data_IF_323262486685
#
_entry.id   IF_323262486685
#
_cell.length_a   1.000
_cell.length_b   1.000
_cell.length_c   1.000
_cell.angle_alpha   90.00
_cell.angle_beta   90.00
_cell.angle_gamma   90.00
#
_symmetry.space_group_name_H-M   'P 1'
#
loop_
_entity.id
_entity.type
_entity.pdbx_description
1 polymer ?
#
# COMPACT_ATOMS: atom_id res chain seq x y z
N UNK A 1 17.91 -40.02 31.94
CA UNK A 1 17.96 -38.65 32.64
C UNK A 1 19.55 -37.93 32.75
N UNK A 2 19.61 -37.11 31.86
CA UNK A 2 20.52 -35.48 31.88
C UNK A 2 20.29 -34.39 31.49
N UNK A 3 19.20 -33.59 31.90
CA UNK A 3 18.68 -32.24 31.34
C UNK A 3 20.10 -31.22 31.66
N UNK A 4 20.49 -30.68 30.64
CA UNK A 4 21.37 -29.72 31.09
C UNK A 4 22.37 -29.78 30.16
N UNK A 5 23.11 -28.51 29.55
CA UNK A 5 23.47 -27.73 30.07
C UNK A 5 24.14 -27.21 28.63
N UNK A 6 23.62 -25.96 27.48
CA UNK A 6 23.80 -24.59 27.97
C UNK A 6 22.97 -24.47 26.49
N UNK A 7 22.05 -23.66 27.03
CA UNK A 7 20.69 -22.73 26.32
C UNK A 7 21.44 -21.23 26.90
N UNK A 8 22.65 -20.55 26.48
CA UNK A 8 22.77 -18.98 26.78
C UNK A 8 21.48 -18.27 27.10
N UNK A 9 21.34 -18.34 28.21
CA UNK A 9 20.38 -17.29 28.74
C UNK A 9 20.90 -15.81 28.55
N UNK A 10 19.58 -14.99 27.63
CA UNK A 10 20.33 -13.88 27.13
C UNK A 10 20.92 -12.88 28.61
N UNK A 11 21.65 -12.78 28.43
CA UNK A 11 22.47 -11.45 29.28
C UNK A 11 22.64 -10.36 29.28
N UNK A 12 21.31 -10.06 28.83
CA UNK A 12 21.17 -8.54 28.98
C UNK A 12 19.30 -8.02 28.75
N UNK A 13 18.34 -7.38 29.10
CA UNK A 13 17.58 -7.59 28.69
C UNK A 13 17.25 -6.77 27.17
N UNK A 14 18.49 -6.33 26.63
CA UNK A 14 18.13 -5.81 25.48
C UNK A 14 18.92 -6.58 24.41
N UNK A 15 19.41 -7.77 24.65
CA UNK A 15 19.40 -9.32 23.61
C UNK A 15 18.10 -9.88 23.61
N UNK A 16 17.04 -9.17 24.52
CA UNK A 16 15.23 -9.91 24.27
C UNK A 16 14.84 -9.14 23.48
N UNK A 17 15.34 -7.98 23.10
CA UNK A 17 14.64 -6.86 22.59
C UNK A 17 15.38 -5.91 21.31
N UNK A 18 14.97 -6.88 20.52
CA UNK A 18 16.47 -6.49 19.21
C UNK A 18 14.93 -5.42 18.37
N UNK A 19 15.81 -3.92 18.38
CA UNK A 19 14.64 -3.38 17.64
C UNK A 19 15.15 -2.90 16.40
N UNK A 20 14.51 -3.60 15.30
CA UNK A 20 14.71 -3.33 13.95
C UNK A 20 14.62 -2.19 13.09
N UNK A 21 15.53 -0.79 13.21
CA UNK A 21 15.20 0.13 12.85
C UNK A 21 15.34 0.40 11.13
N UNK A 22 15.83 -0.66 10.79
CA UNK A 22 15.94 -0.51 9.26
C UNK A 22 14.86 -0.94 8.55
N UNK A 23 13.73 0.27 7.58
CA UNK A 23 12.88 0.68 7.17
C UNK A 23 12.16 -1.12 6.09
N UNK A 24 11.25 -1.27 6.54
CA UNK A 24 11.00 -2.50 5.55
C UNK A 24 10.60 -2.54 4.53
N UNK A 25 9.70 -1.14 4.51
CA UNK A 25 9.11 -0.64 3.36
C UNK A 25 9.48 0.60 2.72
N UNK A 26 10.15 1.42 1.77
CA UNK A 26 10.14 2.65 1.20
C UNK A 26 9.33 3.25 0.39
N UNK A 27 8.59 4.11 0.22
CA UNK A 27 7.77 4.90 -0.71
C UNK A 27 8.31 5.54 -1.29
N UNK A 28 8.58 6.18 -2.12
CA UNK A 28 8.61 7.47 -2.94
C UNK A 28 7.58 7.44 -4.36
N UNK A 29 7.23 8.59 -3.65
CA UNK A 29 5.25 9.22 -4.42
C UNK A 29 5.50 10.37 -5.22
N UNK A 30 5.82 10.70 -6.61
CA UNK A 30 5.89 11.73 -7.52
C UNK A 30 4.47 11.93 -7.40
N UNK A 31 4.02 13.07 -7.82
CA UNK A 31 2.84 13.68 -8.08
C UNK A 31 2.32 15.15 -9.10
N UNK A 32 1.99 14.91 -9.99
CA UNK A 32 1.69 15.54 -10.60
C UNK A 32 0.53 16.52 -11.12
N UNK A 33 -0.06 17.68 -10.89
CA UNK A 33 -1.84 17.84 -11.38
C UNK A 33 -1.53 18.64 -12.78
N UNK A 34 -1.88 18.18 -13.96
CA UNK A 34 -1.92 18.46 -15.44
C UNK A 34 -3.53 18.38 -16.21
N UNK A 35 -3.94 19.35 -16.55
CA UNK A 35 -5.32 19.13 -17.40
C UNK A 35 -6.40 18.43 -16.57
N UNK A 36 -6.65 18.77 -14.97
CA UNK A 36 -7.83 18.31 -14.57
C UNK A 36 -7.46 16.59 -14.39
N UNK A 37 -6.07 16.23 -14.15
CA UNK A 37 -5.57 14.79 -14.30
C UNK A 37 -4.81 15.28 -13.15
N UNK A 38 -4.39 14.16 -11.98
CA UNK A 38 -3.63 13.71 -11.21
C UNK A 38 -2.92 12.85 -11.60
N UNK A 39 -1.89 13.13 -12.34
CA UNK A 39 -0.67 11.62 -12.72
C UNK A 39 0.29 11.75 -11.38
N UNK A 40 0.71 10.39 -11.04
CA UNK A 40 1.48 9.92 -9.96
C UNK A 40 2.72 8.83 -10.56
N UNK A 41 3.34 8.82 -10.10
CA UNK A 41 4.63 7.42 -10.05
C UNK A 41 4.99 7.12 -8.86
N UNK A 42 4.82 6.08 -8.31
CA UNK A 42 5.17 5.24 -7.14
C UNK A 42 6.15 4.26 -7.42
N UNK A 43 7.32 4.45 -6.86
CA UNK A 43 8.50 3.72 -6.60
C UNK A 43 7.92 3.26 -4.67
N UNK A 44 7.91 1.88 -4.81
CA UNK A 44 8.22 0.75 -3.85
C UNK A 44 9.05 0.16 -3.52
N UNK A 45 9.79 0.19 -2.46
CA UNK A 45 10.70 -0.73 -2.89
C UNK A 45 10.63 -1.50 -1.03
N UNK A 46 10.85 -2.73 -1.28
CA UNK A 46 10.67 -3.63 0.22
C UNK A 46 11.90 -4.20 0.28
N UNK A 47 12.05 -4.61 1.71
CA UNK A 47 13.55 -5.08 2.46
C UNK A 47 13.71 -7.02 2.84
N UNK A 48 12.73 -7.18 2.68
CA UNK A 48 11.94 -8.48 3.07
C UNK A 48 10.93 -9.48 2.77
N UNK A 49 10.99 -10.45 2.26
CA UNK A 49 12.24 -11.40 2.59
C UNK A 49 13.07 -10.91 1.27
N UNK A 50 12.46 -10.77 0.29
CA UNK A 50 13.73 -10.27 -0.79
C UNK A 50 13.77 -8.80 -1.24
N UNK A 51 14.49 -8.18 -1.64
CA UNK A 51 14.39 -6.66 -2.18
C UNK A 51 13.85 -6.67 -3.32
N UNK A 52 12.52 -6.21 -3.22
CA UNK A 52 11.73 -6.49 -4.07
C UNK A 52 11.55 -4.46 -4.61
N UNK A 53 11.45 -4.81 -5.71
CA UNK A 53 10.95 -3.09 -6.12
C UNK A 53 9.91 -3.17 -7.01
N UNK A 54 9.14 -2.49 -7.20
CA UNK A 54 7.54 -1.62 -7.61
C UNK A 54 7.23 -0.20 -7.95
N UNK A 55 7.74 -0.24 -9.61
CA UNK A 55 7.33 1.09 -10.33
C UNK A 55 5.51 0.92 -10.79
N UNK A 56 4.97 1.91 -10.74
CA UNK A 56 3.36 2.23 -10.72
C UNK A 56 3.12 3.63 -11.01
N UNK A 57 2.56 3.93 -12.46
CA UNK A 57 2.46 5.35 -12.96
C UNK A 57 0.84 4.89 -12.55
N UNK A 58 0.27 6.12 -11.98
CA UNK A 58 -1.20 5.96 -11.32
C UNK A 58 -1.51 7.47 -12.14
N UNK A 59 -2.85 7.20 -12.55
CA UNK A 59 -3.91 8.54 -13.52
C UNK A 59 -5.18 8.16 -12.54
N UNK A 60 -5.53 9.45 -12.25
CA UNK A 60 -6.91 9.28 -11.63
C UNK A 60 -7.56 11.09 -11.95
N UNK A 61 -8.75 11.27 -12.38
CA UNK A 61 -8.92 12.28 -12.43
C UNK A 61 -9.26 13.19 -11.06
N UNK A 62 -9.02 14.67 -11.15
CA UNK A 62 -9.17 15.38 -9.80
C UNK A 62 -10.51 16.00 -9.33
N UNK A 63 -11.55 15.97 -10.30
CA UNK A 63 -13.01 15.90 -10.42
C UNK A 63 -14.02 15.27 -9.66
N UNK A 64 -14.58 15.33 -8.31
CA UNK A 64 -15.07 14.47 -7.86
C UNK A 64 -15.86 13.39 -8.48
N UNK A 65 -16.57 13.80 -9.44
CA UNK A 65 -17.77 13.46 -10.35
C UNK A 65 -17.28 11.82 -11.12
N UNK A 66 -16.10 11.69 -11.22
CA UNK A 66 -14.88 10.87 -12.16
C UNK A 66 -13.87 10.16 -11.38
N UNK A 67 -14.78 9.07 -10.77
CA UNK A 67 -14.48 7.64 -9.73
C UNK A 67 -13.67 6.67 -10.13
N UNK A 68 -12.67 6.82 -11.19
CA UNK A 68 -11.89 5.82 -11.46
C UNK A 68 -10.02 6.27 -11.11
N UNK A 69 -9.52 5.04 -11.23
CA UNK A 69 -8.04 5.48 -11.31
C UNK A 69 -7.61 4.32 -11.85
N UNK A 70 -6.92 4.71 -13.14
CA UNK A 70 -5.85 3.73 -13.60
C UNK A 70 -4.45 3.45 -13.54
N UNK A 71 -3.92 2.21 -13.37
CA UNK A 71 -2.75 1.85 -12.69
C UNK A 71 -1.88 0.71 -14.11
N UNK A 72 -0.79 1.69 -14.33
CA UNK A 72 0.45 0.86 -15.45
C UNK A 72 1.61 0.11 -14.14
N UNK A 73 1.36 -1.19 -14.42
CA UNK A 73 2.93 -1.18 -14.08
C UNK A 73 3.85 -1.78 -14.81
N UNK A 74 4.88 -1.03 -15.12
CA UNK A 74 5.57 -1.85 -16.46
C UNK A 74 6.37 -2.95 -16.49
N UNK A 75 6.98 -3.12 -15.37
CA UNK A 75 8.19 -4.29 -15.31
C UNK A 75 7.10 -5.93 -15.48
N UNK A 76 5.64 -5.82 -14.72
CA UNK A 76 4.98 -6.62 -14.86
C UNK A 76 4.22 -6.39 -15.93
N UNK A 77 4.18 -5.71 -16.80
CA UNK A 77 3.25 -5.27 -18.06
C UNK A 77 1.84 -5.68 -17.73
N UNK A 78 1.49 -5.02 -16.28
CA UNK A 78 -0.02 -4.68 -16.04
C UNK A 78 -0.60 -3.37 -16.36
N UNK A 79 -1.63 -3.40 -16.51
CA UNK A 79 -2.76 -2.62 -16.96
C UNK A 79 -3.89 -2.94 -16.08
N UNK A 80 -4.13 -1.84 -15.12
CA UNK A 80 -5.75 -1.77 -14.39
C UNK A 80 -6.29 -0.95 -14.18
N UNK A 81 -7.79 -0.90 -14.51
CA UNK A 81 -8.82 0.22 -14.26
C UNK A 81 -9.45 -0.20 -13.21
N UNK A 82 -9.27 1.18 -12.22
CA UNK A 82 -10.28 0.59 -10.74
C UNK A 82 -11.38 1.92 -10.47
N UNK A 83 -12.36 1.27 -10.07
CA UNK A 83 -12.96 2.47 -9.69
C UNK A 83 -12.66 2.71 -7.88
N UNK A 84 -13.38 3.95 -7.65
CA UNK A 84 -13.31 4.52 -6.34
C UNK A 84 -14.05 3.89 -5.55
N UNK A 85 -13.34 4.00 -4.02
CA UNK A 85 -14.01 3.21 -3.27
C UNK A 85 -15.31 3.36 -3.38
N UNK A 86 -16.54 2.34 -3.20
CA UNK A 86 -17.66 3.19 -3.21
C UNK A 86 -18.15 2.00 -2.00
N UNK A 87 -18.75 3.00 -1.06
CA UNK A 87 -19.09 2.87 0.06
C UNK A 87 -20.04 2.40 0.34
N UNK A 88 -19.93 0.93 0.81
CA UNK A 88 -21.58 0.08 1.01
C UNK A 88 -22.41 0.39 2.19
N UNK A 89 -21.86 0.33 3.34
CA UNK A 89 -21.87 0.93 4.97
C UNK A 89 -21.27 1.66 5.38
N UNK A 90 -21.50 2.39 6.05
CA UNK A 90 -20.44 3.11 7.09
C UNK A 90 -19.72 2.29 7.22
N UNK A 91 -19.41 1.14 7.59
CA UNK A 91 -17.61 0.58 7.65
C UNK A 91 -17.27 -0.27 6.40
N UNK A 92 -17.79 -0.45 5.50
CA UNK A 92 -17.83 -1.38 4.27
C UNK A 92 -17.75 -0.78 3.05
N UNK A 93 -16.50 -0.67 2.28
CA UNK A 93 -16.06 -0.19 1.21
C UNK A 93 -15.73 -1.17 0.18
N UNK A 94 -16.68 -1.39 -1.32
CA UNK A 94 -15.71 -2.33 -2.88
C UNK A 94 -15.11 -1.37 -3.27
N UNK A 95 -14.29 -1.96 -3.91
CA UNK A 95 -13.83 -1.63 -5.37
C UNK A 95 -13.44 -2.61 -5.95
N UNK A 96 -14.03 -1.84 -7.11
CA UNK A 96 -14.34 -2.93 -8.62
C UNK A 96 -13.25 -2.39 -9.58
N UNK A 97 -12.37 -3.75 -10.40
CA UNK A 97 -11.65 -3.67 -11.34
C UNK A 97 -12.03 -3.91 -12.27
N UNK A 98 -11.55 -3.72 -13.95
CA UNK A 98 -10.93 -4.19 -14.48
C UNK A 98 -8.88 -4.77 -15.03
N UNK A 99 -8.26 -5.79 -14.92
CA UNK A 99 -6.93 -5.45 -15.28
C UNK A 99 -6.50 -6.77 -16.74
N UNK A 100 -5.18 -6.17 -17.41
CA UNK A 100 -5.05 -7.17 -18.29
C UNK A 100 -3.68 -6.65 -17.82
N UNK A 101 -2.97 -8.38 -18.06
CA UNK A 101 -1.53 -8.62 -17.70
C UNK A 101 -0.76 -9.03 -19.22
N UNK A 102 -0.27 -8.25 -20.09
CA UNK A 102 0.30 -8.75 -21.08
C UNK A 102 1.33 -9.46 -21.51
N UNK A 103 2.68 -9.83 -20.38
CA UNK A 103 3.05 -10.85 -19.85
C UNK A 103 2.23 -12.79 -19.86
N UNK A 104 1.20 -12.31 -19.22
CA UNK A 104 0.55 -13.97 -19.19
C UNK A 104 -0.46 -13.75 -19.87
N UNK A 105 -0.78 -13.08 -21.41
CA UNK A 105 -1.91 -12.79 -21.93
C UNK A 105 -3.54 -12.61 -21.39
N UNK A 106 -3.43 -12.11 -20.29
CA UNK A 106 -4.79 -12.82 -19.36
C UNK A 106 -5.53 -11.29 -18.78
N UNK A 107 -6.82 -11.08 -19.33
CA UNK A 107 -7.92 -10.49 -19.10
C UNK A 107 -8.82 -10.97 -17.49
N UNK A 108 -8.75 -9.52 -16.19
CA UNK A 108 -9.46 -10.64 -15.26
C UNK A 108 -10.05 -9.35 -15.00
N UNK A 109 -11.36 -9.43 -13.87
CA UNK A 109 -12.06 -8.70 -13.07
C UNK A 109 -11.17 -9.03 -11.51
N UNK A 110 -11.25 -8.09 -11.11
CA UNK A 110 -10.59 -7.96 -9.88
C UNK A 110 -11.60 -7.35 -8.88
N UNK A 111 -12.23 -7.63 -7.69
CA UNK A 111 -13.19 -6.76 -6.45
C UNK A 111 -12.54 -7.40 -5.44
N UNK A 112 -12.51 -5.74 -4.49
CA UNK A 112 -12.08 -5.84 -3.42
C UNK A 112 -12.99 -5.13 -2.16
N UNK A 113 -13.34 -6.28 -1.35
CA UNK A 113 -14.13 -5.49 -0.15
C UNK A 113 -13.05 -5.47 1.15
N UNK A 114 -13.35 -3.87 1.48
CA UNK A 114 -12.08 -3.28 2.29
C UNK A 114 -13.14 -2.93 3.80
N UNK A 115 -13.00 -2.85 4.74
CA UNK A 115 -13.47 -1.81 6.17
C UNK A 115 -12.81 -1.16 6.61
N UNK A 116 -13.51 0.17 7.32
CA UNK A 116 -13.01 1.16 7.91
C UNK A 116 -13.73 1.67 8.86
N UNK A 117 -13.28 0.66 9.89
CA UNK A 117 -13.65 0.73 11.24
C UNK A 117 -12.97 1.92 12.24
N UNK A 118 -13.07 3.28 11.28
CA UNK A 118 -12.27 4.43 12.19
C UNK A 118 -12.68 5.56 11.56
N UNK A 119 -13.78 5.77 11.19
CA UNK A 119 -14.44 7.31 10.06
C UNK A 119 -13.74 7.57 9.41
N UNK A 120 -12.52 7.04 8.71
CA UNK A 120 -12.55 7.67 7.99
C UNK A 120 -12.17 6.93 6.16
N UNK A 121 -12.99 6.20 6.15
CA UNK A 121 -12.30 5.45 5.15
C UNK A 121 -11.84 4.21 5.09
N UNK A 122 -11.04 3.76 5.52
CA UNK A 122 -8.97 3.24 5.75
C UNK A 122 -9.44 2.45 6.70
N UNK A 123 -8.85 1.20 6.46
CA UNK A 123 -8.40 -0.07 7.58
C UNK A 123 -7.13 0.04 8.18
N UNK A 124 -6.77 1.38 8.98
CA UNK A 124 -5.67 1.76 9.29
C UNK A 124 -5.34 2.92 10.04
N UNK A 125 -4.41 2.30 11.19
CA UNK A 125 -4.04 3.95 12.23
C UNK A 125 -3.23 4.38 12.08
N UNK A 126 -2.97 5.78 11.70
CA UNK A 126 -1.92 6.29 11.20
C UNK A 126 -1.97 7.47 11.40
N UNK A 127 -0.48 7.90 12.13
CA UNK A 127 -0.04 9.49 12.47
C UNK A 127 0.85 10.22 11.09
N UNK A 128 0.64 11.37 10.91
CA UNK A 128 1.74 11.41 10.17
C UNK A 128 1.78 12.77 10.57
N UNK A 129 3.38 13.58 10.60
CA UNK A 129 3.68 14.45 10.62
C UNK A 129 4.50 15.00 9.26
N UNK A 130 4.28 16.03 8.96
CA UNK A 130 5.08 16.99 7.51
C UNK A 130 5.79 17.91 8.59
N UNK A 131 7.10 18.10 7.79
CA UNK A 131 8.02 18.96 7.90
C UNK A 131 8.67 19.76 6.49
N UNK A 132 8.22 20.83 6.68
CA UNK A 132 8.85 22.03 5.49
C UNK A 132 10.43 21.93 5.35
N UNK A 133 10.74 21.41 4.36
CA UNK A 133 12.47 21.62 4.00
C UNK A 133 13.13 23.10 3.68
N UNK A 134 12.11 22.86 2.13
CA UNK A 134 12.34 24.27 1.23
C UNK A 134 11.08 24.67 0.73
N UNK A 135 11.14 25.44 0.39
CA UNK A 135 9.54 25.63 -1.21
C UNK A 135 9.53 25.16 -1.92
N UNK A 136 8.23 23.95 -1.78
CA UNK A 136 7.83 22.93 -2.70
C UNK A 136 8.89 21.35 -2.55
N UNK A 137 9.26 21.50 -0.58
CA UNK A 137 9.67 19.94 -0.46
C UNK A 137 9.36 20.21 0.80
N UNK A 138 8.77 18.80 0.97
CA UNK A 138 8.34 18.63 2.75
C UNK A 138 8.61 16.98 3.00
N UNK A 139 9.24 17.31 3.90
CA UNK A 139 9.43 15.33 4.52
C UNK A 139 8.01 15.44 5.21
N UNK A 140 7.32 14.03 5.38
CA UNK A 140 6.51 13.06 5.78
C UNK A 140 7.02 12.32 6.39
N UNK A 141 7.28 12.43 7.76
CA UNK A 141 7.17 11.23 8.82
C UNK A 141 5.91 10.78 9.10
N UNK A 142 5.73 9.28 9.61
CA UNK A 142 4.32 8.99 9.78
C UNK A 142 4.63 7.32 10.49
N UNK A 143 3.92 6.99 11.37
CA UNK A 143 3.64 5.05 11.74
C UNK A 143 2.43 5.26 11.49
N UNK A 144 2.32 3.74 10.98
CA UNK A 144 1.17 3.28 10.52
C UNK A 144 0.85 1.94 11.42
N UNK A 145 -0.19 1.67 11.88
CA UNK A 145 -0.92 0.16 12.46
C UNK A 145 -1.73 -0.12 11.45
N UNK A 146 -1.37 -1.15 10.41
CA UNK A 146 -2.72 -1.63 9.87
C UNK A 146 -3.32 -2.83 10.79
N UNK A 147 -4.66 -2.81 10.73
CA UNK A 147 -5.36 -4.13 11.35
C UNK A 147 -5.59 -4.53 9.84
N UNK A 148 -5.84 -6.00 10.00
CA UNK A 148 -5.54 -7.23 8.71
C UNK A 148 -7.55 -7.60 9.02
N UNK A 149 -8.92 -7.27 8.78
CA UNK A 149 -9.54 -7.83 9.02
C UNK A 149 -9.96 -8.22 7.54
N UNK A 150 -10.69 -9.56 7.26
CA UNK A 150 -10.50 -10.38 6.28
C UNK A 150 -11.13 -9.52 5.15
N UNK A 151 -9.84 -9.05 4.49
CA UNK A 151 -9.72 -8.82 2.92
C UNK A 151 -10.84 -9.87 2.10
N UNK A 152 -11.90 -9.78 1.23
CA UNK A 152 -12.19 -10.47 0.35
C UNK A 152 -12.03 -10.34 -0.71
N UNK A 153 -11.54 -11.13 -1.50
CA UNK A 153 -10.82 -10.88 -3.25
C UNK A 153 -11.75 -12.22 -3.66
N UNK A 154 -12.11 -11.57 -4.72
CA UNK A 154 -12.32 -12.42 -6.01
C UNK A 154 -11.92 -12.04 -7.52
N UNK A 155 -12.18 -12.85 -8.25
CA UNK A 155 -11.03 -13.22 -9.26
C UNK A 155 -12.22 -14.09 -10.40
N UNK A 156 -12.68 -13.19 -11.18
CA UNK A 156 -13.59 -14.05 -12.35
C UNK A 156 -12.41 -14.09 -13.77
N UNK A 157 -12.39 -15.28 -14.16
CA UNK A 157 -11.74 -15.14 -15.62
C UNK A 157 -12.05 -14.63 -16.79
#
# INVERSE_FOLDING_TARGET
MDWGSNGEEPTSWEELYSINLIPSELFLKFRKEVQGLRVGLNLEFYNAPCNEFQGKLVLKPLAPERMWKFIYEPIHQDVRILSKKIPLTGYLNLQVGVGHNFQMNATGWKWKLTTCFGGDGISRIRNKTSLGVCPGVDMRFGWRADYVLPEVTGQVP
#
